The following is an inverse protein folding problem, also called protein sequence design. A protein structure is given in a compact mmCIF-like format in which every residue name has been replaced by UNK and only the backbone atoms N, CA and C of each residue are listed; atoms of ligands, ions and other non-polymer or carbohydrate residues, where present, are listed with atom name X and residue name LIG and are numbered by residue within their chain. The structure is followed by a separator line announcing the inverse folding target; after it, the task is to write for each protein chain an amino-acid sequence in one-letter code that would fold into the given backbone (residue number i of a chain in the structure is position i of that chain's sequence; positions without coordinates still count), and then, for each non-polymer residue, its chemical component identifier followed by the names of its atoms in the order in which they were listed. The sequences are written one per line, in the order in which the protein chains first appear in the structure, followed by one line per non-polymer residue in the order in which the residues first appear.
data_IF_721233159734
#
_entry.id   IF_721233159734
#
_cell.length_a   1.000
_cell.length_b   1.000
_cell.length_c   1.000
_cell.angle_alpha   90.00
_cell.angle_beta   90.00
_cell.angle_gamma   90.00
#
_symmetry.space_group_name_H-M   'P 1'
#
loop_
_entity.id
_entity.type
_entity.pdbx_description
1 polymer ?
#
# COMPACT_ATOMS: atom_id res chain seq x y z
N UNK A 1 0.17 10.26 6.40
CA UNK A 1 1.29 9.87 6.10
C UNK A 1 1.34 9.95 4.43
N UNK A 2 2.70 10.54 3.45
CA UNK A 2 2.00 10.07 2.13
C UNK A 2 3.49 9.20 1.58
N UNK A 3 2.80 8.14 1.15
CA UNK A 3 3.46 6.95 0.80
C UNK A 3 4.39 7.48 -0.67
N UNK A 4 5.37 7.62 -0.61
CA UNK A 4 6.16 7.91 -1.87
C UNK A 4 6.48 6.74 -3.07
N UNK A 5 6.13 6.79 -3.83
CA UNK A 5 5.86 6.07 -5.45
C UNK A 5 7.21 6.12 -6.22
N UNK A 6 8.49 5.38 -5.66
CA UNK A 6 8.92 5.38 -7.09
C UNK A 6 8.72 4.78 -8.39
N UNK A 7 8.51 5.29 -9.41
CA UNK A 7 8.56 4.77 -11.11
C UNK A 7 9.70 5.02 -11.85
N UNK A 8 10.90 4.01 -11.36
CA UNK A 8 11.91 3.79 -12.23
C UNK A 8 11.37 3.45 -14.15
N UNK A 9 11.79 4.30 -15.09
CA UNK A 9 11.62 4.52 -16.27
C UNK A 9 12.72 4.08 -17.27
N UNK A 10 12.82 3.05 -17.35
CA UNK A 10 14.24 2.70 -18.16
C UNK A 10 13.89 3.24 -19.61
N UNK A 11 15.13 3.27 -20.24
CA UNK A 11 15.25 4.16 -21.65
C UNK A 11 14.52 5.70 -21.52
N UNK A 12 14.03 6.51 -20.64
CA UNK A 12 13.20 7.60 -20.41
C UNK A 12 14.29 8.42 -19.96
N UNK A 13 15.14 9.33 -20.64
CA UNK A 13 15.98 10.59 -19.93
C UNK A 13 15.53 11.84 -19.69
N UNK A 14 15.77 12.91 -18.86
CA UNK A 14 15.17 13.73 -18.42
C UNK A 14 14.85 15.19 -19.84
N UNK A 15 15.62 14.70 -20.62
CA UNK A 15 15.96 15.73 -21.98
C UNK A 15 14.38 14.95 -22.92
N UNK A 16 13.76 13.96 -22.51
CA UNK A 16 12.75 13.41 -23.28
C UNK A 16 11.66 14.46 -22.62
N UNK A 17 11.40 15.20 -21.30
CA UNK A 17 10.51 16.06 -20.83
C UNK A 17 10.19 17.40 -21.57
N UNK A 18 11.11 17.63 -22.46
CA UNK A 18 10.84 19.05 -22.82
C UNK A 18 9.45 18.80 -23.18
N UNK A 19 9.19 18.21 -23.83
CA UNK A 19 8.10 17.84 -25.05
C UNK A 19 6.78 17.00 -24.10
N UNK A 20 6.84 16.56 -22.63
CA UNK A 20 6.02 16.31 -22.36
C UNK A 20 5.70 16.21 -20.88
N UNK A 21 4.35 16.44 -20.42
CA UNK A 21 4.31 16.70 -18.76
C UNK A 21 5.59 16.63 -17.92
N UNK A 22 5.47 17.15 -17.06
CA UNK A 22 6.97 17.35 -16.24
C UNK A 22 6.30 16.99 -15.01
N UNK A 23 6.86 15.51 -14.19
CA UNK A 23 6.08 15.44 -12.68
C UNK A 23 7.00 16.19 -11.75
N UNK A 24 6.04 15.83 -10.68
CA UNK A 24 6.40 16.83 -9.44
C UNK A 24 7.89 16.55 -8.83
N UNK A 25 8.64 15.60 -9.09
CA UNK A 25 9.94 14.93 -9.07
C UNK A 25 10.03 13.79 -9.13
N UNK A 26 11.22 13.97 -10.45
CA UNK A 26 11.94 12.91 -10.77
C UNK A 26 13.39 13.57 -10.96
N UNK A 27 14.09 11.97 -10.76
CA UNK A 27 15.67 11.97 -10.45
C UNK A 27 16.11 11.27 -11.69
N UNK A 28 17.51 11.94 -12.23
CA UNK A 28 18.65 10.97 -13.22
C UNK A 28 18.94 9.62 -12.68
N UNK A 29 18.64 8.54 -13.14
CA UNK A 29 19.62 7.55 -12.78
C UNK A 29 20.50 6.66 -14.05
N UNK A 30 21.44 6.00 -13.84
CA UNK A 30 21.94 5.12 -14.66
C UNK A 30 20.58 4.42 -15.64
N UNK A 31 20.67 4.86 -16.99
CA UNK A 31 19.78 3.95 -18.01
C UNK A 31 18.20 4.68 -17.94
N UNK A 32 18.10 5.89 -17.76
CA UNK A 32 16.75 6.58 -17.20
C UNK A 32 16.47 7.59 -16.84
N UNK A 33 14.59 7.42 -15.74
CA UNK A 33 14.84 7.91 -14.79
C UNK A 33 14.11 7.88 -13.61
N UNK A 34 13.66 8.02 -12.60
CA UNK A 34 12.78 7.60 -11.68
C UNK A 34 11.90 8.69 -11.26
N UNK A 35 10.55 8.65 -11.03
CA UNK A 35 10.01 9.54 -11.21
C UNK A 35 8.74 8.64 -9.57
N UNK A 36 8.94 10.26 -9.11
CA UNK A 36 8.51 10.07 -7.47
C UNK A 36 7.18 10.49 -7.64
N UNK A 37 5.87 9.79 -6.99
CA UNK A 37 4.36 10.16 -6.67
C UNK A 37 4.43 10.60 -4.95
N UNK A 38 4.09 11.71 -4.67
CA UNK A 38 3.24 11.15 -3.06
C UNK A 38 2.17 11.12 -2.91
N UNK A 39 1.94 9.32 -3.42
CA UNK A 39 0.69 8.81 -3.32
C UNK A 39 0.41 8.28 -4.59
N UNK A 40 -1.03 7.18 -4.15
CA UNK A 40 -0.94 7.09 -5.77
C UNK A 40 -2.14 7.62 -6.42
N UNK A 41 -2.89 8.54 -5.90
CA UNK A 41 -3.96 9.76 -6.28
C UNK A 41 -2.56 10.52 -7.38
N UNK A 42 -1.44 10.94 -7.14
CA UNK A 42 -0.77 11.78 -7.41
C UNK A 42 -0.23 11.48 -8.56
N UNK A 43 -0.11 9.82 -8.73
CA UNK A 43 0.25 9.07 -9.62
C UNK A 43 -0.64 8.53 -10.92
N UNK A 44 -1.82 8.66 -10.42
CA UNK A 44 -3.27 8.23 -11.33
C UNK A 44 -3.46 9.66 -11.73
N UNK A 45 -3.39 10.99 -11.57
CA UNK A 45 -3.70 12.09 -12.05
C UNK A 45 -2.48 12.51 -13.04
N UNK A 46 -1.20 12.10 -12.68
CA UNK A 46 0.07 12.30 -13.65
C UNK A 46 -0.13 11.41 -15.01
N UNK A 47 -0.48 10.17 -14.37
CA UNK A 47 -0.95 8.67 -16.00
C UNK A 47 -1.82 9.42 -16.58
N UNK A 48 -3.46 10.42 -16.14
CA UNK A 48 -4.29 11.10 -16.98
C UNK A 48 -3.96 12.16 -17.46
N UNK A 49 -3.07 12.87 -16.81
CA UNK A 49 -2.44 13.97 -17.47
C UNK A 49 -1.80 13.38 -19.06
N UNK A 50 -0.66 12.46 -18.62
CA UNK A 50 -0.31 12.02 -20.29
C UNK A 50 -1.58 11.25 -20.83
N UNK A 51 -2.38 11.09 -20.52
CA UNK A 51 -3.20 10.84 -21.75
C UNK A 51 -4.24 12.01 -22.31
N UNK A 52 -4.07 13.14 -21.55
CA UNK A 52 -5.00 14.23 -22.56
C UNK A 52 -4.06 14.81 -23.11
N UNK A 53 -2.64 14.80 -23.34
CA UNK A 53 -1.63 15.38 -24.23
C UNK A 53 -1.31 14.25 -25.68
N UNK A 54 -2.82 13.09 -25.79
CA UNK A 54 -2.34 11.94 -26.94
C UNK A 54 -3.23 12.66 -28.19
N UNK A 55 -3.85 13.32 -28.21
CA UNK A 55 -4.72 14.25 -29.18
C UNK A 55 -4.54 15.30 -30.30
N UNK A 56 -3.33 15.93 -29.73
CA UNK A 56 -2.78 17.20 -30.65
C UNK A 56 -1.71 17.11 -30.94
N UNK A 57 -0.55 16.66 -31.08
CA UNK A 57 0.69 16.61 -31.57
C UNK A 57 0.71 15.03 -31.99
N UNK A 58 1.19 14.59 -33.19
CA UNK A 58 1.42 13.39 -33.84
C UNK A 58 2.89 13.33 -34.29
N UNK A 59 3.43 13.34 -32.74
CA UNK A 59 5.06 12.87 -33.38
C UNK A 59 5.79 11.22 -32.83
N UNK A 60 5.70 10.63 -33.88
CA UNK A 60 5.98 9.09 -33.29
C UNK A 60 6.82 9.02 -31.81
N UNK A 61 8.17 9.76 -32.29
CA UNK A 61 9.07 9.59 -31.13
C UNK A 61 8.30 10.14 -29.24
N UNK A 62 7.36 11.06 -29.41
CA UNK A 62 6.76 11.57 -28.09
C UNK A 62 5.85 10.41 -27.91
N UNK A 63 5.29 9.24 -28.90
CA UNK A 63 4.36 8.80 -28.51
C UNK A 63 4.85 7.48 -27.91
N UNK A 64 5.89 7.13 -28.26
CA UNK A 64 6.98 6.23 -27.95
C UNK A 64 7.30 6.10 -26.04
N UNK A 65 7.95 7.50 -25.86
CA UNK A 65 7.90 7.84 -24.82
C UNK A 65 7.05 7.87 -23.77
N UNK A 66 6.07 8.40 -24.07
CA UNK A 66 4.73 8.25 -23.36
C UNK A 66 4.18 7.02 -22.92
N UNK A 67 4.54 6.08 -24.36
CA UNK A 67 3.96 4.52 -24.13
C UNK A 67 5.15 3.79 -23.22
N UNK A 68 6.26 4.06 -22.77
CA UNK A 68 6.89 3.61 -22.02
C UNK A 68 6.81 3.99 -20.26
N UNK A 69 6.59 5.64 -20.20
CA UNK A 69 6.01 6.00 -19.03
C UNK A 69 4.68 5.52 -18.55
N UNK A 70 3.82 5.39 -19.50
CA UNK A 70 2.33 5.07 -19.00
C UNK A 70 2.14 3.43 -18.92
N UNK A 71 3.72 2.57 -19.88
CA UNK A 71 3.06 0.58 -18.97
C UNK A 71 3.73 0.91 -17.45
N UNK A 72 5.01 1.51 -17.39
CA UNK A 72 5.82 1.87 -15.77
C UNK A 72 4.52 2.17 -14.83
N UNK A 73 4.34 3.25 -15.38
CA UNK A 73 3.01 3.77 -14.69
C UNK A 73 1.78 3.06 -14.53
N UNK A 74 1.01 2.31 -14.97
CA UNK A 74 0.50 1.19 -14.94
C UNK A 74 0.96 -0.10 -13.98
N UNK A 75 1.73 -0.89 -14.53
CA UNK A 75 2.69 -1.34 -13.77
C UNK A 75 2.71 -0.65 -12.00
N UNK A 76 3.47 0.12 -11.71
CA UNK A 76 3.29 0.86 -10.51
C UNK A 76 2.14 0.97 -9.81
N UNK A 77 0.51 1.38 -10.68
CA UNK A 77 -0.58 1.43 -9.62
C UNK A 77 -0.93 0.08 -9.32
N UNK A 78 -1.10 -0.73 -10.61
CA UNK A 78 -1.42 -2.10 -10.32
C UNK A 78 -0.72 -3.15 -8.83
N UNK A 79 0.68 -3.01 -9.04
CA UNK A 79 1.64 -3.24 -7.72
C UNK A 79 0.49 -2.56 -6.60
N UNK A 80 0.90 -1.31 -6.22
CA UNK A 80 0.63 -0.75 -5.49
C UNK A 80 -1.08 -0.78 -4.67
N UNK A 81 -2.13 -0.98 -6.32
CA UNK A 81 -3.36 -1.71 -5.32
C UNK A 81 -3.61 -3.01 -4.75
N UNK A 82 -1.89 -4.03 -5.12
CA UNK A 82 -2.36 -5.16 -5.21
C UNK A 82 -1.81 -5.60 -3.04
N UNK A 83 -0.98 -4.13 -3.05
CA UNK A 83 -0.48 -4.53 -1.94
C UNK A 83 -1.09 -3.83 -0.77
N UNK A 84 -2.19 -2.65 -1.41
CA UNK A 84 -3.08 -2.29 -0.63
C UNK A 84 -4.33 -3.28 -0.27
N UNK A 85 -5.04 -4.30 -1.00
CA UNK A 85 -5.61 -4.83 -1.26
C UNK A 85 -4.93 -6.37 -0.03
N UNK A 86 -3.96 -6.52 -0.15
CA UNK A 86 -3.23 -7.73 0.48
C UNK A 86 -3.19 -7.33 1.89
N UNK A 87 -3.00 -5.55 2.16
CA UNK A 87 -3.30 -5.22 3.69
C UNK A 87 -4.31 -5.33 4.59
N UNK A 88 -5.35 -4.80 3.41
CA UNK A 88 -6.84 -4.87 3.88
C UNK A 88 -7.76 -6.50 3.94
N UNK A 89 -6.78 -7.36 3.32
CA UNK A 89 -7.68 -9.17 3.49
C UNK A 89 -6.61 -9.18 4.82
N UNK A 90 -5.68 -8.75 5.08
CA UNK A 90 -5.20 -9.33 6.51
C UNK A 90 -5.70 -8.31 7.11
N UNK A 91 -5.80 -6.93 7.53
CA UNK A 91 -6.57 -6.53 8.51
C UNK A 91 -8.14 -7.24 8.43
N UNK A 92 -8.80 -7.38 7.94
CA UNK A 92 -10.18 -8.05 7.62
C UNK A 92 -9.67 -10.04 8.31
N UNK A 93 -8.75 -10.65 7.50
CA UNK A 93 -8.47 -11.77 8.12
C UNK A 93 -7.84 -12.04 10.06
N UNK A 94 -7.37 -10.53 10.56
CA UNK A 94 -7.32 -10.38 11.65
C UNK A 94 -8.52 -9.98 12.38
N UNK A 95 -9.00 -9.46 12.06
CA UNK A 95 -10.34 -8.87 12.87
C UNK A 95 -11.21 -9.89 13.38
N UNK A 96 -11.42 -10.99 11.81
CA UNK A 96 -12.67 -11.94 12.06
C UNK A 96 -11.88 -13.04 12.76
N UNK A 97 -11.03 -13.50 13.20
CA UNK A 97 -9.91 -14.01 14.07
C UNK A 97 -10.45 -13.60 15.43
N UNK A 98 -9.96 -12.55 15.52
CA UNK A 98 -10.66 -11.68 17.03
C UNK A 98 -12.24 -12.37 17.12
N UNK A 99 -12.61 -11.78 16.42
CA UNK A 99 -14.19 -11.83 16.75
C UNK A 99 -15.36 -13.51 16.62
N UNK A 100 -14.76 -14.04 15.50
CA UNK A 100 -15.10 -15.30 15.42
C UNK A 100 -14.91 -16.34 16.42
N UNK A 101 -14.08 -16.48 17.37
CA UNK A 101 -13.67 -16.49 18.32
C UNK A 101 -14.71 -17.10 19.50
N UNK A 102 -15.01 -17.91 20.27
CA UNK A 102 -15.90 -17.54 21.50
C UNK A 102 -14.85 -16.89 22.52
N UNK A 103 -16.12 -16.06 23.47
CA UNK A 103 -15.31 -15.04 23.89
C UNK A 103 -16.57 -13.96 24.52
N UNK A 104 -16.54 -13.38 25.56
CA UNK A 104 -17.00 -11.69 25.61
C UNK A 104 -16.94 -11.00 24.84
N UNK A 105 -17.65 -9.70 24.54
CA UNK A 105 -17.26 -9.01 23.35
C UNK A 105 -16.53 -7.93 24.15
N UNK A 106 -16.30 -7.79 25.74
CA UNK A 106 -15.51 -6.57 25.85
C UNK A 106 -13.88 -7.44 26.07
N UNK A 107 -14.03 -8.41 25.98
CA UNK A 107 -12.67 -9.22 25.57
C UNK A 107 -11.90 -8.88 24.12
N UNK A 108 -12.66 -9.30 23.05
CA UNK A 108 -12.41 -9.21 22.15
C UNK A 108 -12.53 -7.56 21.47
N UNK A 109 -12.74 -6.88 22.43
CA UNK A 109 -12.55 -5.81 22.20
C UNK A 109 -11.31 -4.71 22.85
N UNK A 110 -11.26 -5.09 23.85
CA UNK A 110 -9.68 -5.19 24.48
C UNK A 110 -8.37 -5.52 23.46
N UNK A 111 -8.57 -6.72 23.08
CA UNK A 111 -7.67 -7.98 22.18
C UNK A 111 -7.42 -6.82 21.33
N UNK A 112 -8.47 -6.31 20.37
CA UNK A 112 -8.41 -5.54 19.27
C UNK A 112 -7.82 -4.30 19.32
N UNK A 113 -7.96 -3.85 20.34
CA UNK A 113 -7.19 -1.96 20.86
C UNK A 113 -5.70 -2.39 20.93
N UNK A 114 -5.40 -3.69 21.96
CA UNK A 114 -3.69 -4.01 21.81
C UNK A 114 -2.99 -4.61 20.88
N UNK A 115 -4.14 -5.00 19.39
CA UNK A 115 -3.36 -5.42 18.35
C UNK A 115 -2.98 -4.27 17.74
N UNK A 116 -4.09 -2.97 17.80
CA UNK A 116 -3.65 -1.92 16.84
C UNK A 116 -2.58 -0.99 17.95
N UNK A 117 -2.42 -0.71 18.82
CA UNK A 117 -1.23 -0.39 19.87
C UNK A 117 -0.19 -1.03 19.30
N UNK A 118 -0.46 -2.38 19.87
CA UNK A 118 1.39 -3.07 19.26
C UNK A 118 1.89 -2.84 18.07
N UNK A 119 0.91 -3.46 17.10
CA UNK A 119 1.34 -2.84 15.42
C UNK A 119 1.80 -1.29 15.71
N UNK A 120 1.27 -0.43 15.97
CA UNK A 120 1.65 0.76 15.88
C UNK A 120 3.00 1.57 16.56
N UNK A 121 3.54 0.56 17.51
CA UNK A 121 4.77 0.69 18.22
C UNK A 121 6.08 -0.29 17.11
N UNK A 122 5.46 -1.28 16.67
CA UNK A 122 6.42 -2.08 16.09
C UNK A 122 7.40 -0.76 14.90
N UNK A 123 8.55 -1.77 15.00
CA UNK A 123 9.87 -0.76 14.06
C UNK A 123 10.19 -1.32 13.02
N UNK A 124 9.51 -2.40 12.44
CA UNK A 124 10.17 -3.21 11.36
C UNK A 124 8.92 -4.32 11.44
N UNK A 125 9.22 -5.35 10.52
CA UNK A 125 8.56 -6.49 10.24
C UNK A 125 8.73 -7.51 10.21
N UNK A 126 9.61 -7.59 11.51
CA UNK A 126 9.70 -9.24 12.32
C UNK A 126 9.00 -8.43 13.87
N UNK A 127 9.14 -7.20 14.13
CA UNK A 127 8.08 -6.66 15.62
C UNK A 127 6.94 -6.69 15.38
N UNK A 128 6.48 -6.37 14.00
CA UNK A 128 4.97 -6.32 13.84
C UNK A 128 4.42 -8.00 13.80
N UNK A 129 5.10 -8.96 13.63
CA UNK A 129 4.76 -10.17 13.67
C UNK A 129 5.03 -10.57 15.15
N UNK A 130 5.54 -10.24 15.79
CA UNK A 130 5.52 -10.74 17.06
C UNK A 130 4.41 -10.17 18.24
N UNK A 131 4.55 -8.27 18.08
CA UNK A 131 3.61 -7.65 18.58
C UNK A 131 2.07 -8.64 18.31
N UNK A 132 1.48 -8.61 16.97
CA UNK A 132 0.65 -9.46 16.55
C UNK A 132 0.30 -10.87 17.53
N UNK A 133 0.94 -11.54 17.57
CA UNK A 133 1.31 -12.72 18.39
C UNK A 133 0.88 -12.60 19.85
N UNK A 134 1.66 -11.75 20.09
CA UNK A 134 1.58 -11.59 21.91
C UNK A 134 -0.01 -10.85 22.02
N UNK A 135 -0.73 -10.04 21.46
CA UNK A 135 -1.60 -9.19 21.10
C UNK A 135 -2.68 -10.27 20.84
N UNK A 136 -2.57 -11.25 20.64
CA UNK A 136 -3.66 -12.31 20.21
C UNK A 136 -3.53 -13.68 20.96
N UNK A 137 -2.12 -14.03 21.64
CA UNK A 137 -1.87 -15.34 22.34
C UNK A 137 -2.99 -15.97 22.95
N UNK A 138 -3.71 -15.17 23.78
CA UNK A 138 -4.92 -16.01 24.51
C UNK A 138 -5.86 -16.62 23.67
N UNK A 139 -6.14 -16.26 21.95
CA UNK A 139 -7.21 -17.07 21.39
C UNK A 139 -6.74 -18.00 20.71
N UNK A 140 -5.66 -18.22 21.06
CA UNK A 140 -4.73 -19.72 20.53
C UNK A 140 -4.21 -19.36 19.55
N UNK A 141 -3.75 -20.21 18.48
CA UNK A 141 -2.27 -20.21 17.12
C UNK A 141 -3.53 -19.38 15.92
N UNK A 142 -2.43 -18.28 15.73
CA UNK A 142 -3.11 -17.75 14.62
C UNK A 142 -2.44 -18.43 13.34
N UNK A 143 -3.46 -18.74 12.66
CA UNK A 143 -3.51 -19.64 11.27
C UNK A 143 -3.68 -18.66 10.07
N UNK A 144 -3.02 -17.76 9.84
CA UNK A 144 -3.19 -16.83 8.49
C UNK A 144 -2.88 -17.72 7.16
N UNK A 145 -3.14 -18.19 6.65
CA UNK A 145 -2.54 -18.51 4.91
C UNK A 145 -2.53 -17.59 4.56
N UNK A 146 -2.76 -15.97 4.83
CA UNK A 146 -2.17 -15.33 3.84
C UNK A 146 -0.92 -14.48 3.88
N UNK A 147 -0.38 -15.66 5.04
CA UNK A 147 1.32 -15.58 5.55
C UNK A 147 2.05 -15.77 3.98
N UNK A 148 1.75 -15.89 3.10
CA UNK A 148 2.64 -16.53 1.71
C UNK A 148 2.52 -14.49 0.90
N UNK A 149 1.28 -14.34 0.73
CA UNK A 149 1.20 -13.29 -0.07
C UNK A 149 2.28 -11.99 0.98
N UNK A 150 1.69 -11.77 2.23
CA UNK A 150 1.78 -10.60 3.04
C UNK A 150 3.72 -11.19 3.40
N UNK A 151 4.43 -12.16 3.60
CA UNK A 151 5.51 -12.68 3.72
C UNK A 151 6.63 -11.93 2.07
N UNK A 152 6.18 -12.31 1.29
CA UNK A 152 6.64 -12.67 0.29
C UNK A 152 6.67 -11.15 -0.47
N UNK A 153 6.00 -9.85 0.11
CA UNK A 153 5.89 -8.42 0.19
C UNK A 153 7.28 -8.10 1.59
N UNK A 154 7.22 -8.44 2.74
CA UNK A 154 7.50 -8.26 3.80
C UNK A 154 8.60 -9.02 3.48
N UNK A 155 9.53 -9.38 3.00
CA UNK A 155 11.10 -9.95 3.01
C UNK A 155 11.62 -9.51 1.76
N UNK A 156 11.05 -9.39 0.32
CA UNK A 156 11.56 -8.60 -0.87
C UNK A 156 11.48 -7.25 -0.89
N UNK A 157 10.40 -6.43 -0.25
CA UNK A 157 9.86 -5.34 -1.08
C UNK A 157 9.69 -4.10 0.29
N UNK A 158 9.49 -4.41 1.73
CA UNK A 158 8.97 -3.46 2.98
C UNK A 158 9.85 -3.59 3.96
N UNK A 159 10.97 -3.87 4.17
CA UNK A 159 11.92 -3.01 4.94
C UNK A 159 11.98 -1.49 4.78
N UNK A 160 12.11 -1.31 3.11
CA UNK A 160 12.02 0.04 2.16
C UNK A 160 11.16 1.18 2.66
N UNK A 161 9.50 0.74 3.12
CA UNK A 161 8.53 0.99 3.28
C UNK A 161 7.31 0.88 4.52
N UNK A 162 8.35 0.35 5.53
CA UNK A 162 7.09 -0.21 6.82
C UNK A 162 6.75 0.64 7.18
N UNK A 163 6.61 2.11 7.36
CA UNK A 163 6.22 2.81 8.22
C UNK A 163 4.69 2.90 7.36
N UNK A 164 4.71 3.15 5.96
CA UNK A 164 3.06 3.21 5.49
C UNK A 164 2.29 2.33 5.47
N UNK A 165 3.16 0.69 5.69
CA UNK A 165 2.02 -0.22 5.29
C UNK A 165 1.29 -0.40 6.84
N UNK A 166 2.22 -0.21 7.85
CA UNK A 166 1.86 0.02 9.95
C UNK A 166 0.66 0.84 9.44
N UNK A 167 1.19 2.02 9.09
CA UNK A 167 0.01 2.98 9.17
C UNK A 167 -1.45 2.75 8.39
N UNK A 168 -1.39 2.20 7.39
CA UNK A 168 -2.25 1.46 6.43
C UNK A 168 -2.89 0.57 7.35
N UNK A 169 -2.39 -0.55 7.65
CA UNK A 169 -2.84 -1.42 8.41
C UNK A 169 -3.72 -0.99 9.50
N UNK A 170 -2.83 -0.29 10.62
CA UNK A 170 -3.74 0.35 11.32
C UNK A 170 -4.81 1.01 11.24
N UNK A 171 -4.93 1.93 10.02
CA UNK A 171 -6.16 2.49 9.68
C UNK A 171 -7.35 1.47 9.00
N UNK A 172 -6.44 0.41 8.58
CA UNK A 172 -7.93 -0.57 8.43
C UNK A 172 -8.54 -1.41 9.40
N UNK A 173 -7.96 -1.64 10.61
CA UNK A 173 -8.81 -2.05 11.61
C UNK A 173 -9.06 -1.39 12.58
N UNK A 174 -8.73 -0.18 12.41
CA UNK A 174 -9.59 1.22 13.01
C UNK A 174 -11.03 1.12 12.15
N UNK A 175 -10.59 1.55 11.16
CA UNK A 175 -12.39 1.17 9.95
C UNK A 175 -12.61 0.11 10.42
N UNK A 176 -12.50 -1.19 10.37
CA UNK A 176 -13.33 -2.27 10.60
C UNK A 176 -14.03 -2.05 11.80
N UNK A 177 -13.27 -2.29 13.23
CA UNK A 177 -13.95 -1.50 14.61
C UNK A 177 -15.07 -0.31 14.42
N UNK A 178 -14.89 0.42 13.71
CA UNK A 178 -15.69 1.86 13.65
C UNK A 178 -16.87 1.08 12.96
N UNK A 179 -16.69 0.23 11.74
CA UNK A 179 -18.14 0.01 10.70
C UNK A 179 -18.69 -1.54 12.10
N UNK A 180 -18.20 -2.21 12.76
CA UNK A 180 -18.63 -3.15 13.50
C UNK A 180 -19.11 -2.56 14.66
N UNK A 181 -18.82 -0.88 15.45
CA UNK A 181 -19.80 -0.51 16.48
C UNK A 181 -20.84 0.31 15.97
N UNK A 182 -20.71 0.53 14.84
CA UNK A 182 -22.09 1.44 13.77
C UNK A 182 -23.23 0.53 14.06
N UNK A 183 -23.09 -0.93 13.15
CA UNK A 183 -23.76 -1.86 13.39
C UNK A 183 -24.38 -2.61 13.96
N UNK A 184 -23.24 -2.72 15.42
CA UNK A 184 -24.27 -3.13 16.34
C UNK A 184 -24.51 -2.40 17.83
N UNK A 185 -24.53 -1.25 17.64
CA UNK A 185 -24.93 -0.54 18.48
C UNK A 185 -26.36 0.07 18.02
N UNK A 186 -27.07 -0.61 17.15
CA UNK A 186 -28.24 -0.12 16.28
C UNK A 186 -29.55 -1.21 16.93
N UNK A 187 -29.23 -2.24 17.84
CA UNK A 187 -29.65 -3.18 18.48
C UNK A 187 -30.57 -3.00 19.83
#
# INVERSE_FOLDING_TARGET
MRVEIEVPVPGVYINDFDKIAVPAFMDEVEGGVTLSFLGIEALKSYQSELLTHDEAEGFEQRNEVRARIKKELKKAISENLAIMGAIRDYAEALFTFIYDREGHREDKKRILNEVIQNINTAGDGQELEEAIKESTYELGPLVLSYRLTFRNYSFNTIDFDFPAIKSQLTADLENLKNEFTKNTGKA
#
